data_IF_788396730036
#
_entry.id   IF_788396730036
#
_cell.length_a   1.000
_cell.length_b   1.000
_cell.length_c   1.000
_cell.angle_alpha   90.00
_cell.angle_beta   90.00
_cell.angle_gamma   90.00
#
_symmetry.space_group_name_H-M   'P 1'
#
loop_
_entity.id
_entity.type
_entity.pdbx_description
1 polymer ?
#
# COMPACT_ATOMS: atom_id res chain seq x y z
N UNK A 1 -27.48 -11.72 -15.82
CA UNK A 1 -26.85 -11.53 -16.83
C UNK A 1 -25.54 -11.14 -15.86
N UNK A 2 -25.01 -11.87 -15.09
CA UNK A 2 -23.36 -11.51 -14.25
C UNK A 2 -22.52 -10.68 -15.68
N UNK A 3 -22.33 -9.25 -15.21
CA UNK A 3 -21.16 -8.74 -15.97
C UNK A 3 -20.04 -9.22 -14.21
N UNK A 4 -19.49 -10.15 -15.96
CA UNK A 4 -17.97 -10.68 -15.04
C UNK A 4 -17.18 -9.21 -14.82
N UNK A 5 -16.96 -8.82 -14.05
CA UNK A 5 -15.49 -7.60 -13.82
C UNK A 5 -14.89 -8.16 -13.77
N UNK A 6 -14.18 -8.87 -15.04
CA UNK A 6 -12.51 -9.11 -15.38
C UNK A 6 -12.14 -7.98 -14.86
N UNK A 7 -11.36 -9.08 -13.85
CA UNK A 7 -9.78 -8.26 -12.94
C UNK A 7 -8.94 -9.09 -13.51
N UNK A 8 -8.80 -8.48 -14.70
CA UNK A 8 -7.92 -7.91 -15.92
C UNK A 8 -7.45 -6.89 -15.86
N UNK A 9 -6.66 -6.50 -15.18
CA UNK A 9 -5.97 -5.25 -15.28
C UNK A 9 -5.91 -4.43 -14.04
N UNK A 10 -5.78 -4.88 -12.89
CA UNK A 10 -5.59 -3.76 -11.55
C UNK A 10 -4.42 -2.88 -12.58
N UNK A 11 -4.99 -2.15 -13.56
CA UNK A 11 -3.99 -0.53 -13.89
C UNK A 11 -4.06 0.44 -12.91
N UNK A 12 -2.51 0.58 -12.19
CA UNK A 12 -2.35 1.62 -11.19
C UNK A 12 -2.96 2.78 -11.61
N UNK A 13 -4.03 3.51 -10.99
CA UNK A 13 -3.95 5.28 -11.23
C UNK A 13 -2.82 5.49 -10.84
N UNK A 14 -1.61 5.64 -10.58
CA UNK A 14 -0.24 6.33 -9.85
C UNK A 14 0.11 7.37 -10.54
N UNK A 15 -0.11 8.83 -9.83
CA UNK A 15 0.49 10.04 -10.15
C UNK A 15 2.07 9.57 -9.66
N UNK A 16 2.76 9.83 -10.69
CA UNK A 16 4.95 9.75 -10.32
C UNK A 16 4.48 11.22 -9.40
N UNK A 17 5.12 10.85 -7.66
CA UNK A 17 5.31 11.91 -7.24
C UNK A 17 7.11 11.84 -7.64
N UNK A 18 7.28 12.37 -8.57
CA UNK A 18 8.48 12.94 -9.29
C UNK A 18 9.19 13.65 -7.52
N UNK A 19 9.72 12.92 -6.69
CA UNK A 19 10.87 13.41 -5.95
C UNK A 19 11.65 12.42 -5.87
N UNK A 20 12.90 12.87 -5.00
CA UNK A 20 14.16 12.74 -4.55
C UNK A 20 14.23 12.22 -3.17
N UNK A 21 14.07 10.41 -3.71
CA UNK A 21 14.62 9.91 -2.36
C UNK A 21 16.22 9.68 -1.90
N UNK A 22 16.07 9.71 -0.78
CA UNK A 22 18.17 9.17 -0.39
C UNK A 22 17.94 7.88 -0.73
N UNK A 23 19.71 8.00 -0.96
CA UNK A 23 20.83 6.33 -1.82
C UNK A 23 20.62 5.53 -0.21
N UNK A 24 20.26 6.44 0.85
CA UNK A 24 20.51 5.20 2.30
C UNK A 24 19.18 5.77 3.27
N UNK A 25 18.63 4.97 3.80
CA UNK A 25 17.62 5.40 4.55
C UNK A 25 18.65 6.13 5.51
N UNK A 26 17.41 7.65 6.07
CA UNK A 26 17.76 8.27 6.65
C UNK A 26 17.52 7.21 8.22
N UNK A 27 18.65 7.79 9.57
CA UNK A 27 17.80 7.26 10.31
C UNK A 27 16.28 7.29 10.69
N UNK A 28 15.71 6.53 10.69
CA UNK A 28 14.37 6.61 11.04
C UNK A 28 13.57 6.64 12.15
N UNK A 29 12.83 7.34 12.50
CA UNK A 29 12.44 7.71 13.87
C UNK A 29 12.11 6.82 14.63
N UNK A 30 13.00 6.67 15.97
CA UNK A 30 11.89 5.89 16.55
C UNK A 30 10.17 5.52 17.37
N UNK A 31 10.14 6.57 16.86
CA UNK A 31 8.69 7.46 16.69
C UNK A 31 7.90 7.93 15.61
N UNK A 32 7.21 8.07 15.01
CA UNK A 32 6.03 8.66 14.03
C UNK A 32 5.04 9.06 14.61
N UNK A 33 5.07 10.13 14.47
CA UNK A 33 3.33 10.80 15.08
C UNK A 33 2.96 11.24 13.78
N UNK A 34 1.66 10.88 13.61
CA UNK A 34 0.85 10.98 12.60
C UNK A 34 -0.38 12.38 13.21
N UNK A 35 -0.52 13.45 12.32
CA UNK A 35 -1.70 14.45 12.47
C UNK A 35 -2.71 14.58 11.52
N UNK A 36 -3.72 13.06 11.45
CA UNK A 36 -4.53 12.87 10.69
C UNK A 36 -5.49 14.30 10.71
N UNK A 37 -6.12 14.81 9.77
CA UNK A 37 -6.93 15.57 9.46
C UNK A 37 -7.79 15.46 8.36
N UNK A 38 -9.45 15.07 8.83
CA UNK A 38 -10.93 15.13 8.15
C UNK A 38 -10.97 16.46 7.45
N UNK A 39 -10.77 16.61 6.06
CA UNK A 39 -11.36 17.60 5.39
C UNK A 39 -12.60 17.02 4.47
N UNK A 40 -13.81 17.88 3.99
CA UNK A 40 -14.56 17.69 3.40
C UNK A 40 -14.93 18.80 2.13
N UNK A 41 -15.31 18.81 1.26
CA UNK A 41 -15.69 19.37 0.42
C UNK A 41 -17.41 20.54 0.59
N UNK A 42 -16.82 21.32 -0.39
CA UNK A 42 -18.38 22.27 -0.10
C UNK A 42 -19.79 21.05 -1.29
N UNK A 43 -20.35 20.72 -0.65
CA UNK A 43 -21.33 20.12 -1.17
C UNK A 43 -22.13 20.64 -2.98
N UNK A 44 -21.51 19.57 -3.50
CA UNK A 44 -22.41 19.59 -4.84
C UNK A 44 -23.15 18.56 -4.74
N UNK A 45 -23.53 18.62 -6.46
CA UNK A 45 -24.44 17.04 -7.29
C UNK A 45 -23.68 16.86 -8.49
N UNK A 46 -22.25 16.42 -8.57
CA UNK A 46 -21.54 16.50 -9.44
C UNK A 46 -21.94 15.16 -9.99
N UNK A 47 -22.40 14.50 -10.64
CA UNK A 47 -22.44 12.86 -11.08
C UNK A 47 -21.13 12.57 -11.63
N UNK A 48 -19.92 13.06 -11.82
CA UNK A 48 -18.65 13.29 -12.15
C UNK A 48 -17.38 12.55 -10.94
N UNK A 49 -18.14 12.77 -9.23
CA UNK A 49 -17.26 12.32 -8.16
C UNK A 49 -17.98 11.49 -7.67
N UNK A 50 -17.87 10.60 -6.76
CA UNK A 50 -18.76 9.88 -6.01
C UNK A 50 -18.91 11.00 -4.70
N UNK A 51 -20.43 10.29 -4.75
CA UNK A 51 -20.61 11.12 -3.08
C UNK A 51 -20.70 12.50 -3.70
N UNK A 52 -21.55 13.58 -3.10
CA UNK A 52 -21.88 14.88 -2.53
C UNK A 52 -20.57 15.87 -2.21
N UNK A 53 -19.55 15.36 -1.61
CA UNK A 53 -18.25 15.91 -1.88
C UNK A 53 -18.50 16.21 0.64
N UNK A 54 -19.01 15.45 1.02
CA UNK A 54 -18.97 15.21 2.49
C UNK A 54 -19.31 13.54 3.57
N UNK A 55 -18.44 13.34 4.14
CA UNK A 55 -18.37 12.00 4.57
C UNK A 55 -19.27 11.46 5.06
N UNK A 56 -19.56 9.98 4.70
CA UNK A 56 -20.41 9.41 5.00
C UNK A 56 -20.88 8.59 6.33
N UNK A 57 -21.62 9.70 7.17
CA UNK A 57 -21.79 9.61 8.52
C UNK A 57 -23.09 8.87 8.51
N UNK A 58 -23.37 8.34 8.02
CA UNK A 58 -24.59 7.37 8.18
C UNK A 58 -24.04 5.40 8.99
N UNK A 59 -25.03 4.96 9.47
CA UNK A 59 -24.87 4.52 10.23
C UNK A 59 -25.36 3.00 9.46
N UNK A 60 -24.52 2.98 8.31
CA UNK A 60 -25.20 2.26 7.15
C UNK A 60 -25.34 0.71 7.35
N UNK A 61 -26.15 0.35 6.19
CA UNK A 61 -26.78 -1.05 5.42
C UNK A 61 -26.29 -0.90 4.17
N UNK A 62 -24.91 -0.29 4.14
CA UNK A 62 -24.65 -0.61 2.90
C UNK A 62 -24.53 -1.79 2.15
N UNK A 63 -24.53 -1.85 0.99
CA UNK A 63 -23.63 -2.98 -0.17
C UNK A 63 -22.43 -3.35 0.17
N UNK A 64 -21.50 -2.75 1.29
CA UNK A 64 -20.15 -2.46 1.15
C UNK A 64 -19.94 -2.80 2.54
N UNK A 65 -19.20 -4.41 2.85
CA UNK A 65 -18.85 -4.52 4.07
C UNK A 65 -17.59 -3.96 4.71
N UNK A 66 -16.61 -4.42 4.15
CA UNK A 66 -15.69 -3.54 3.87
C UNK A 66 -15.35 -2.27 4.17
N UNK A 67 -14.68 -1.59 5.45
CA UNK A 67 -15.01 -0.39 5.94
C UNK A 67 -15.89 0.51 5.83
N UNK A 68 -16.94 -0.26 6.36
CA UNK A 68 -18.51 0.68 6.28
C UNK A 68 -18.44 1.59 7.13
N UNK A 69 -19.68 2.55 6.44
CA UNK A 69 -19.51 4.05 7.63
C UNK A 69 -20.28 3.62 9.25
N UNK A 70 -20.48 4.50 10.14
CA UNK A 70 -19.90 6.06 9.36
C UNK A 70 -18.80 5.95 9.69
N UNK A 71 -18.04 6.96 8.91
CA UNK A 71 -16.51 7.64 8.44
C UNK A 71 -16.15 8.84 9.53
N UNK A 72 -16.45 8.65 10.45
CA UNK A 72 -16.32 9.19 11.51
C UNK A 72 -15.07 9.64 11.84
N UNK A 73 -14.50 10.28 12.85
CA UNK A 73 -13.34 10.39 13.86
C UNK A 73 -12.80 9.30 14.15
N UNK A 74 -13.65 8.58 14.90
CA UNK A 74 -13.47 7.06 15.45
C UNK A 74 -12.83 5.72 14.28
N UNK A 75 -13.72 6.39 13.24
CA UNK A 75 -13.23 5.49 12.25
C UNK A 75 -11.90 5.55 11.59
N UNK A 76 -11.74 6.56 11.60
CA UNK A 76 -9.56 7.01 11.04
C UNK A 76 -9.05 6.62 11.81
N UNK A 77 -9.28 6.83 13.73
CA UNK A 77 -8.31 6.40 14.73
C UNK A 77 -8.32 4.89 14.19
N UNK A 78 -9.07 4.19 14.05
CA UNK A 78 -9.34 2.96 14.10
C UNK A 78 -8.00 2.04 12.75
N UNK A 79 -7.87 2.98 11.82
CA UNK A 79 -7.06 3.09 10.50
C UNK A 79 -5.62 3.19 10.80
N UNK A 80 -5.12 4.26 11.69
CA UNK A 80 -4.16 4.68 12.66
C UNK A 80 -4.11 3.74 13.25
N UNK A 81 -4.93 2.91 13.98
CA UNK A 81 -4.46 1.77 15.42
C UNK A 81 -3.90 0.63 14.27
N UNK A 82 -4.46 0.17 13.37
CA UNK A 82 -4.06 -0.89 12.28
C UNK A 82 -2.44 -0.44 11.69
N UNK A 83 -1.80 0.66 10.86
CA UNK A 83 -0.92 1.27 11.18
C UNK A 83 0.02 1.04 12.10
N UNK A 84 -0.34 1.45 13.64
CA UNK A 84 0.85 0.57 14.52
C UNK A 84 0.89 -0.61 14.53
N UNK A 85 -0.17 -1.40 14.66
CA UNK A 85 -0.02 -2.24 14.79
C UNK A 85 0.50 -3.26 13.76
N UNK A 86 0.35 -2.95 12.71
CA UNK A 86 1.01 -3.57 11.57
C UNK A 86 2.78 -3.16 11.42
N UNK A 87 3.13 -1.59 11.75
CA UNK A 87 4.49 -1.10 11.66
C UNK A 87 5.33 -1.64 12.87
N UNK A 88 4.54 -1.94 14.38
CA UNK A 88 5.12 -2.68 15.30
C UNK A 88 5.51 -4.12 15.07
N UNK A 89 4.70 -4.86 14.49
CA UNK A 89 5.02 -6.14 14.53
C UNK A 89 6.19 -6.12 12.81
N UNK A 90 6.33 -5.59 12.18
CA UNK A 90 7.53 -5.82 10.78
C UNK A 90 8.74 -5.01 11.20
N UNK A 91 8.41 -4.14 12.25
CA UNK A 91 10.06 -3.33 12.42
C UNK A 91 10.47 -4.06 14.12
N UNK A 92 9.44 -4.81 15.03
CA UNK A 92 10.00 -5.95 15.76
C UNK A 92 9.95 -4.58 16.79
N UNK A 93 8.94 -3.53 17.20
CA UNK A 93 9.16 -2.52 17.85
C UNK A 93 10.25 -1.24 17.58
N UNK A 94 11.05 -1.38 16.81
CA UNK A 94 12.12 -0.45 15.94
C UNK A 94 11.49 0.83 15.82
N UNK A 95 10.03 0.75 15.02
CA UNK A 95 9.25 1.78 14.87
C UNK A 95 7.72 1.35 15.53
N UNK A 96 7.65 2.96 16.36
CA UNK A 96 6.49 3.36 17.00
C UNK A 96 5.40 4.07 16.33
N UNK A 97 4.47 3.85 15.53
CA UNK A 97 3.50 4.68 14.66
C UNK A 97 2.20 5.32 16.28
N UNK A 98 2.04 6.34 16.32
CA UNK A 98 1.14 6.74 16.85
C UNK A 98 0.37 8.40 15.93
N UNK A 99 -0.97 8.44 16.05
CA UNK A 99 -2.03 9.79 15.73
C UNK A 99 -2.75 10.09 16.02
N UNK A 100 -3.04 11.18 15.99
CA UNK A 100 -4.63 11.94 16.73
C UNK A 100 -5.21 12.62 14.98
N UNK A 101 -6.25 12.14 15.44
CA UNK A 101 -7.51 12.83 13.94
C UNK A 101 -8.00 14.37 14.69
N UNK A 102 -7.89 14.86 14.09
CA UNK A 102 -8.66 16.84 13.82
C UNK A 102 -9.90 16.68 12.64
N UNK A 103 -10.98 17.05 12.92
CA UNK A 103 -10.81 17.74 14.55
C UNK A 103 -11.33 16.82 15.21
N UNK A 104 -11.95 17.47 16.69
CA UNK A 104 -11.53 16.55 17.80
C UNK A 104 -12.86 16.21 18.29
N UNK A 105 -14.26 16.66 17.43
CA UNK A 105 -15.51 16.16 17.65
C UNK A 105 -15.47 14.95 16.63
N UNK A 106 -16.42 14.09 17.07
CA UNK A 106 -16.45 12.60 16.27
C UNK A 106 -16.94 12.79 15.22
N UNK A 107 -17.99 13.68 14.83
CA UNK A 107 -18.61 13.83 13.52
C UNK A 107 -18.27 14.68 12.36
N UNK A 108 -17.14 15.48 13.33
CA UNK A 108 -16.70 17.23 12.40
C UNK A 108 -15.62 16.73 12.01
N UNK A 109 -15.46 17.70 10.43
CA UNK A 109 -15.01 17.71 9.50
C UNK A 109 -14.23 19.51 9.18
N UNK A 110 -13.22 19.20 8.46
CA UNK A 110 -12.65 20.96 8.19
C UNK A 110 -13.33 21.11 6.85
N UNK A 111 -14.27 22.01 6.60
CA UNK A 111 -14.51 22.37 5.39
C UNK A 111 -13.93 22.96 4.01
N UNK A 112 -13.39 22.42 3.10
CA UNK A 112 -13.28 23.35 1.68
C UNK A 112 -13.77 24.41 1.65
N UNK A 113 -13.21 25.32 0.71
CA UNK A 113 -13.77 26.38 0.04
C UNK A 113 -14.41 25.84 -1.35
N UNK A 114 -13.81 24.78 -1.99
CA UNK A 114 -14.39 24.52 -3.23
C UNK A 114 -15.17 23.25 -2.97
N UNK A 115 -15.97 22.73 -4.20
CA UNK A 115 -16.02 21.25 -4.30
C UNK A 115 -14.83 20.45 -4.33
N UNK A 116 -15.54 18.93 -5.01
CA UNK A 116 -14.37 17.75 -4.87
C UNK A 116 -13.83 18.56 -6.69
N UNK A 117 -14.31 18.45 -7.36
CA UNK A 117 -14.43 18.80 -8.94
C UNK A 117 -13.07 19.89 -8.75
N UNK A 118 -13.35 20.72 -8.28
CA UNK A 118 -12.33 21.80 -8.43
C UNK A 118 -11.00 21.78 -8.00
N UNK A 119 -10.49 20.54 -7.11
CA UNK A 119 -9.71 20.32 -6.75
C UNK A 119 -8.83 18.81 -7.83
N UNK A 120 -10.07 18.32 -8.55
CA UNK A 120 -9.79 17.04 -9.51
C UNK A 120 -10.20 17.40 -10.68
N UNK A 121 -9.92 18.42 -11.77
CA UNK A 121 -11.09 18.67 -12.80
C UNK A 121 -10.71 17.58 -14.09
N UNK A 122 -9.46 16.77 -13.81
CA UNK A 122 -8.97 15.60 -14.96
C UNK A 122 -9.06 15.96 -16.27
N UNK A 123 -8.32 17.16 -16.40
CA UNK A 123 -8.38 17.59 -17.88
C UNK A 123 -6.65 17.55 -18.06
N UNK A 124 -5.86 16.99 -17.50
CA UNK A 124 -4.68 16.42 -18.03
C UNK A 124 -4.02 16.16 -16.68
N UNK A 125 -2.81 15.21 -16.27
CA UNK A 125 -2.05 15.12 -15.60
C UNK A 125 -1.79 16.24 -14.77
N UNK A 126 -0.72 16.65 -15.16
CA UNK A 126 -0.52 18.27 -14.54
C UNK A 126 -1.93 19.12 -13.31
N UNK A 127 -2.93 19.29 -14.05
CA UNK A 127 -3.96 19.46 -13.11
C UNK A 127 -4.21 18.46 -12.42
N UNK A 128 -4.15 17.58 -12.51
CA UNK A 128 -4.69 16.46 -11.53
C UNK A 128 -3.47 16.78 -10.24
N UNK A 129 -2.08 17.08 -10.40
CA UNK A 129 -0.92 16.74 -9.98
C UNK A 129 -1.48 18.34 -9.30
N UNK A 130 -1.54 19.20 -9.43
CA UNK A 130 -1.87 20.67 -9.35
C UNK A 130 -2.68 20.55 -8.15
N UNK A 131 -4.25 19.89 -8.60
CA UNK A 131 -5.18 19.44 -7.62
C UNK A 131 -4.77 19.10 -6.33
N UNK A 132 -4.08 18.00 -6.38
CA UNK A 132 -3.63 16.90 -4.94
C UNK A 132 -2.77 17.98 -4.25
N UNK A 133 -2.02 18.81 -4.93
CA UNK A 133 -0.95 19.91 -4.01
C UNK A 133 -1.57 21.43 -2.93
N UNK A 134 -2.61 21.21 -3.91
CA UNK A 134 -3.81 22.53 -3.55
C UNK A 134 -4.21 22.25 -2.67
N UNK A 135 -5.03 20.32 -2.75
CA UNK A 135 -5.70 20.23 -1.50
C UNK A 135 -5.14 20.05 0.07
N UNK A 136 -3.90 19.16 -0.56
CA UNK A 136 -2.70 19.06 0.58
C UNK A 136 -2.64 20.47 1.53
N UNK A 137 -2.26 21.46 0.73
CA UNK A 137 -2.30 22.86 1.51
C UNK A 137 -2.76 23.45 1.82
N UNK A 138 -4.29 23.48 1.27
CA UNK A 138 -6.02 24.19 1.53
C UNK A 138 -6.40 23.08 2.95
N UNK A 139 -5.94 21.85 3.14
CA UNK A 139 -6.16 21.31 4.25
C UNK A 139 -5.79 21.75 5.33
N UNK A 140 -4.20 21.97 4.84
CA UNK A 140 -3.19 22.29 6.29
C UNK A 140 -3.42 23.24 6.76
N UNK A 141 -4.13 24.48 5.65
CA UNK A 141 -4.11 25.50 6.17
C UNK A 141 -5.38 25.99 7.03
N UNK A 142 -6.49 24.93 6.71
CA UNK A 142 -7.47 24.96 7.52
C UNK A 142 -7.74 24.47 8.98
N UNK A 143 -6.80 23.53 8.65
CA UNK A 143 -6.35 22.62 10.37
C UNK A 143 -5.10 23.87 11.29
N UNK A 144 -5.13 24.47 10.41
CA UNK A 144 -4.05 25.59 11.56
C UNK A 144 -4.88 26.50 11.67
N UNK A 145 -5.51 26.78 11.51
CA UNK A 145 -6.94 27.58 12.24
C UNK A 145 -7.58 27.22 13.28
N UNK A 146 -7.36 25.74 13.70
CA UNK A 146 -8.01 25.41 15.24
C UNK A 146 -6.84 25.35 15.75
N UNK A 147 -7.05 26.11 16.61
CA UNK A 147 -6.47 26.40 18.60
C UNK A 147 -5.85 24.58 18.76
N UNK A 148 -6.99 24.07 18.36
CA UNK A 148 -6.49 22.68 18.87
C UNK A 148 -5.66 21.66 18.48
N UNK A 149 -4.89 21.89 17.28
CA UNK A 149 -4.04 21.88 16.46
C UNK A 149 -2.37 22.39 16.39
N UNK A 150 -1.82 21.61 16.50
CA UNK A 150 -0.15 21.99 17.14
C UNK A 150 0.69 21.14 15.85
N UNK A 151 1.26 21.61 14.80
CA UNK A 151 1.47 20.78 13.84
C UNK A 151 3.27 20.23 14.71
N UNK A 152 3.65 20.98 15.18
CA UNK A 152 4.90 20.81 16.12
C UNK A 152 5.70 19.88 16.68
N UNK A 153 4.14 19.01 17.17
CA UNK A 153 3.91 17.47 17.53
C UNK A 153 4.15 16.65 16.85
N UNK A 154 4.18 16.87 15.64
CA UNK A 154 3.84 15.98 14.67
C UNK A 154 4.90 15.48 13.58
N UNK A 155 5.24 14.54 13.19
CA UNK A 155 6.36 14.24 12.21
C UNK A 155 5.75 14.36 10.17
N UNK A 156 4.35 14.15 10.09
CA UNK A 156 3.51 14.33 9.12
C UNK A 156 2.31 14.39 8.99
N UNK A 157 2.11 14.97 8.37
CA UNK A 157 0.26 15.10 8.14
C UNK A 157 -0.35 14.03 7.10
N UNK A 158 -1.55 13.25 7.87
CA UNK A 158 -2.57 12.53 6.92
C UNK A 158 -3.70 13.01 6.31
N UNK A 159 -4.00 13.43 5.70
CA UNK A 159 -5.27 14.09 4.90
C UNK A 159 -6.26 13.30 4.33
N UNK A 160 -7.52 12.99 5.09
CA UNK A 160 -8.71 12.24 4.51
C UNK A 160 -9.54 13.14 4.16
N UNK A 161 -9.80 12.72 2.95
CA UNK A 161 -10.57 13.44 2.37
C UNK A 161 -12.22 12.38 2.12
N UNK A 162 -13.67 13.36 2.31
CA UNK A 162 -14.75 12.86 1.87
C UNK A 162 -14.67 12.68 0.40
N UNK A 163 -15.29 11.33 -0.29
CA UNK A 163 -15.43 10.67 -0.87
C UNK A 163 -14.64 9.44 -1.30
N UNK A 164 -14.72 8.75 -2.92
CA UNK A 164 -13.57 7.78 -2.63
C UNK A 164 -12.45 8.11 -3.59
N UNK A 165 -11.31 7.10 -3.22
CA UNK A 165 -10.10 6.94 -4.14
C UNK A 165 -10.55 6.93 -5.60
N UNK A 166 -9.26 7.45 -6.68
CA UNK A 166 -9.22 6.94 -8.13
C UNK A 166 -7.89 5.99 -7.78
N UNK A 167 -8.11 5.42 -7.17
CA UNK A 167 -6.32 4.33 -6.71
C UNK A 167 -6.31 2.93 -7.91
N UNK A 168 -7.64 2.44 -8.26
CA UNK A 168 -7.95 1.49 -8.96
C UNK A 168 -8.43 2.12 -10.55
N UNK A 169 -8.11 0.96 -11.95
CA UNK A 169 -8.41 1.08 -12.77
C UNK A 169 -10.20 0.41 -13.04
N UNK A 170 -10.70 1.15 -12.96
CA UNK A 170 -12.42 0.52 -13.45
C UNK A 170 -12.67 0.38 -14.73
N UNK A 171 -12.09 0.83 -15.76
CA UNK A 171 -12.17 0.89 -16.97
C UNK A 171 -13.31 1.93 -17.69
N UNK A 172 -14.50 1.44 -17.39
CA UNK A 172 -15.39 2.73 -17.92
C UNK A 172 -15.62 3.53 -16.54
N UNK A 173 -14.81 4.26 -16.16
CA UNK A 173 -14.72 5.54 -15.13
C UNK A 173 -15.81 6.47 -14.97
N UNK A 174 -16.93 6.30 -14.09
CA UNK A 174 -18.58 6.98 -14.23
C UNK A 174 -17.83 8.45 -13.02
N UNK A 175 -17.16 7.99 -12.13
CA UNK A 175 -16.47 9.36 -11.59
C UNK A 175 -15.02 9.56 -11.85
N UNK A 176 -14.45 9.96 -12.71
CA UNK A 176 -13.30 10.15 -13.52
C UNK A 176 -12.91 11.24 -12.57
N UNK A 177 -13.42 12.50 -11.64
CA UNK A 177 -13.00 13.31 -10.82
C UNK A 177 -12.80 12.76 -9.46
N UNK A 178 -13.27 11.73 -9.20
CA UNK A 178 -12.32 11.18 -8.23
C UNK A 178 -11.36 11.51 -7.76
N UNK A 179 -10.52 11.96 -6.53
CA UNK A 179 -9.03 12.21 -5.91
C UNK A 179 -8.17 10.90 -5.82
N UNK A 180 -6.92 10.58 -6.20
CA UNK A 180 -6.19 9.38 -6.31
C UNK A 180 -5.46 9.74 -4.83
N UNK A 181 -5.42 8.86 -4.51
CA UNK A 181 -3.65 8.67 -3.56
C UNK A 181 -2.70 8.83 -3.31
N UNK A 182 -2.11 9.86 -3.01
CA UNK A 182 -0.87 10.21 -2.80
C UNK A 182 0.00 10.40 -1.67
N UNK A 183 1.41 10.09 -1.34
CA UNK A 183 2.82 10.73 -0.82
C UNK A 183 2.61 11.97 -1.82
N UNK A 184 2.60 12.94 -0.95
CA UNK A 184 2.86 14.61 -1.73
C UNK A 184 4.48 14.97 -0.89
N UNK A 185 5.39 14.87 -2.01
CA UNK A 185 7.12 15.45 -1.46
C UNK A 185 6.43 17.01 -1.54
N UNK A 186 8.03 17.24 -0.95
CA UNK A 186 8.60 18.91 -0.95
C UNK A 186 8.70 19.14 -2.79
N UNK A 187 9.36 18.55 -3.35
CA UNK A 187 9.35 18.45 -4.57
C UNK A 187 8.21 18.36 -5.55
N UNK A 188 7.33 17.51 -5.13
CA UNK A 188 5.54 17.49 -5.41
C UNK A 188 5.60 19.25 -5.53
N UNK A 189 5.37 19.88 -4.53
CA UNK A 189 5.14 21.15 -4.27
C UNK A 189 5.73 22.06 -4.74
N UNK A 190 7.00 21.82 -5.15
CA UNK A 190 7.56 22.89 -6.28
C UNK A 190 7.44 22.99 -7.09
N UNK A 191 7.22 21.69 -7.88
CA UNK A 191 6.14 21.57 -9.19
C UNK A 191 4.98 22.28 -9.37
N UNK A 192 4.28 21.92 -8.31
CA UNK A 192 2.51 21.94 -8.85
C UNK A 192 2.40 23.46 -8.21
N UNK A 193 3.27 24.11 -7.32
CA UNK A 193 2.38 25.15 -6.66
C UNK A 193 3.60 25.99 -6.19
N UNK A 194 4.65 25.82 -7.01
CA UNK A 194 5.93 26.88 -6.63
C UNK A 194 6.60 27.22 -5.17
N UNK A 195 5.97 26.55 -4.39
CA UNK A 195 6.51 26.09 -2.64
C UNK A 195 7.31 25.38 -2.52
N UNK A 196 8.33 24.96 -1.59
CA UNK A 196 8.96 23.95 -1.04
C UNK A 196 8.36 23.26 0.32
N UNK A 197 7.69 24.17 0.19
CA UNK A 197 7.07 23.48 2.19
C UNK A 197 5.61 24.33 2.49
N UNK A 198 4.48 24.04 3.46
CA UNK A 198 3.60 24.94 4.01
C UNK A 198 3.81 25.18 5.62
N UNK A 199 3.78 26.77 5.58
CA UNK A 199 4.29 27.01 6.45
C UNK A 199 2.90 27.15 7.58
N UNK A 200 3.06 26.61 9.10
CA UNK A 200 1.63 26.18 9.98
C UNK A 200 2.36 27.15 11.35
N UNK A 201 1.36 27.19 12.63
CA UNK A 201 2.16 27.60 13.74
C UNK A 201 1.95 28.71 13.77
N UNK A 202 1.61 29.79 12.60
CA UNK A 202 2.08 31.48 12.62
C UNK A 202 3.70 31.24 12.39
N UNK A 203 3.68 30.27 11.24
CA UNK A 203 5.35 30.49 10.74
C UNK A 203 6.53 29.72 11.61
N UNK A 204 5.96 29.16 12.42
CA UNK A 204 7.45 28.48 13.79
C UNK A 204 7.52 26.83 12.66
N UNK A 205 6.57 26.32 12.56
CA UNK A 205 6.63 24.80 11.64
C UNK A 205 6.29 25.14 10.44
N UNK A 206 7.53 24.47 9.55
CA UNK A 206 7.16 23.71 8.16
C UNK A 206 6.93 22.69 7.62
N UNK A 207 5.89 22.30 7.05
CA UNK A 207 5.11 20.99 6.82
C UNK A 207 6.15 20.70 5.04
N UNK A 208 6.62 19.88 4.92
CA UNK A 208 7.76 19.81 3.59
C UNK A 208 6.90 18.45 2.90
N UNK A 209 5.87 17.84 3.06
CA UNK A 209 5.20 16.30 3.08
C UNK A 209 4.35 16.38 3.70
N UNK A 210 3.36 15.16 3.10
CA UNK A 210 1.83 14.99 3.61
C UNK A 210 1.56 13.65 2.49
N UNK A 211 0.35 13.23 3.66
CA UNK A 211 0.03 11.97 2.44
C UNK A 211 -1.78 12.23 2.53
N UNK A 212 -2.31 12.16 1.01
CA UNK A 212 -3.71 12.71 0.45
C UNK A 212 -4.61 10.95 0.22
N UNK A 213 -5.55 10.72 0.87
CA UNK A 213 -6.36 9.45 1.22
C UNK A 213 -7.58 9.89 1.27
N UNK A 214 -9.16 9.03 0.38
CA UNK A 214 -10.04 9.67 0.34
C UNK A 214 -10.60 8.43 2.20
N UNK A 215 -12.25 9.18 2.30
CA UNK A 215 -12.34 7.86 2.95
C UNK A 215 -12.80 6.67 2.68
N UNK A 216 -12.61 6.15 1.61
CA UNK A 216 -13.05 4.46 1.39
C UNK A 216 -12.62 4.54 0.03
N UNK A 217 -12.18 3.26 -0.56
CA UNK A 217 -11.92 2.92 -1.83
C UNK A 217 -12.91 1.94 -2.49
N UNK A 218 -13.72 2.15 -1.85
CA UNK A 218 -15.15 0.96 -2.06
C UNK A 218 -16.28 2.15 -2.72
N UNK A 219 -16.34 1.11 -4.57
CA UNK A 219 -17.28 1.98 -5.76
C UNK A 219 -17.70 0.89 -6.24
N UNK A 220 -18.74 1.36 -6.90
CA UNK A 220 -19.11 0.63 -8.51
C UNK A 220 -19.41 -1.00 -8.31
N UNK A 221 -19.61 -1.49 -6.95
CA UNK A 221 -20.17 -3.17 -6.63
C UNK A 221 -18.60 -3.71 -6.32
N UNK A 222 -17.34 -3.16 -6.56
CA UNK A 222 -16.35 -3.26 -5.82
C UNK A 222 -15.86 -2.89 -4.37
N UNK A 223 -15.21 -3.83 -3.22
CA UNK A 223 -14.74 -3.51 -2.11
C UNK A 223 -13.24 -3.83 -2.00
N UNK A 224 -12.84 -2.30 -1.76
CA UNK A 224 -11.50 -2.18 -1.08
C UNK A 224 -11.04 -1.50 -0.09
N UNK A 225 -10.56 -2.24 0.92
CA UNK A 225 -9.82 -1.64 2.12
C UNK A 225 -8.64 -0.43 2.31
N UNK A 226 -8.76 0.38 3.37
CA UNK A 226 -8.37 1.20 3.32
C UNK A 226 -6.99 0.90 3.52
N UNK A 227 -6.54 0.37 4.56
CA UNK A 227 -5.38 -0.16 5.42
C UNK A 227 -3.76 -0.19 4.73
N UNK A 228 -4.44 -0.94 3.00
CA UNK A 228 -2.88 -1.01 2.34
C UNK A 228 -2.74 0.14 1.91
N UNK A 229 -3.36 0.75 1.03
CA UNK A 229 -2.51 2.24 0.39
C UNK A 229 -2.04 3.16 1.86
N UNK A 230 -2.65 3.14 2.83
CA UNK A 230 -2.46 3.91 4.29
C UNK A 230 -0.85 2.98 4.55
N UNK A 231 -0.88 2.35 4.62
CA UNK A 231 0.88 1.72 5.33
C UNK A 231 1.75 1.95 4.43
N UNK A 232 1.20 1.69 2.66
CA UNK A 232 2.07 1.95 1.84
C UNK A 232 2.49 3.56 1.80
N UNK A 233 1.76 4.65 1.64
CA UNK A 233 1.92 5.87 1.89
C UNK A 233 3.05 6.01 2.90
N UNK A 234 2.39 5.58 4.52
CA UNK A 234 3.66 5.92 5.07
C UNK A 234 4.93 5.09 4.93
N UNK A 235 4.79 3.90 4.27
CA UNK A 235 6.30 3.15 3.87
C UNK A 235 7.27 4.68 2.73
N UNK A 236 6.45 5.04 1.90
CA UNK A 236 7.04 6.45 0.91
C UNK A 236 7.55 7.50 2.20
N UNK A 237 6.67 7.61 3.43
CA UNK A 237 7.00 8.59 3.94
C UNK A 237 8.20 8.57 4.57
N UNK A 238 8.46 7.06 5.41
CA UNK A 238 9.85 5.97 5.78
C UNK A 238 10.62 6.54 4.52
N UNK A 239 10.61 6.65 3.48
CA UNK A 239 11.61 6.19 2.06
C UNK A 239 11.41 4.90 1.74
N UNK A 240 10.73 4.39 1.83
CA UNK A 240 10.69 2.84 0.63
C UNK A 240 10.47 3.66 -0.53
N UNK A 241 11.09 2.90 -1.19
CA UNK A 241 11.20 3.22 -2.61
C UNK A 241 9.70 2.22 -3.33
N UNK A 242 9.14 2.60 -4.64
CA UNK A 242 8.32 2.28 -5.32
C UNK A 242 8.99 0.90 -5.92
N UNK A 243 8.29 -0.31 -5.96
CA UNK A 243 8.73 -1.59 -6.57
C UNK A 243 7.98 -1.61 -7.98
N UNK A 244 7.19 -1.10 -7.96
CA UNK A 244 6.20 -0.98 -9.33
C UNK A 244 6.80 -0.05 -10.48
N UNK A 245 6.77 -0.23 -11.87
CA UNK A 245 7.28 0.64 -12.67
C UNK A 245 6.40 1.98 -13.01
N UNK A 246 6.65 2.80 -12.29
CA UNK A 246 5.62 4.58 -12.53
C UNK A 246 5.65 4.25 -14.39
N UNK A 247 6.62 4.36 -14.96
CA UNK A 247 6.58 4.08 -16.53
C UNK A 247 5.69 3.62 -17.55
N UNK A 248 6.08 2.39 -17.06
CA UNK A 248 4.92 1.11 -17.47
C UNK A 248 3.86 0.62 -16.89
N UNK A 249 3.44 1.45 -15.79
CA UNK A 249 2.49 0.93 -14.84
C UNK A 249 2.15 -0.28 -14.60
N UNK A 250 2.76 -1.16 -14.82
CA UNK A 250 3.39 -2.22 -14.43
C UNK A 250 4.38 -2.79 -13.24
N UNK A 251 3.52 -4.06 -12.27
CA UNK A 251 4.45 -4.58 -11.14
C UNK A 251 5.58 -4.80 -11.71
N UNK A 252 6.40 -4.98 -10.42
CA UNK A 252 7.93 -5.04 -10.56
C UNK A 252 8.17 -6.61 -9.80
N UNK A 253 7.48 -6.80 -8.72
CA UNK A 253 7.48 -7.86 -7.86
C UNK A 253 6.41 -8.44 -6.92
N UNK A 254 5.40 -7.90 -7.72
CA UNK A 254 4.09 -8.77 -7.02
C UNK A 254 3.20 -8.61 -6.36
N UNK A 255 2.26 -9.33 -5.88
CA UNK A 255 2.14 -9.34 -4.55
C UNK A 255 2.66 -9.46 -3.21
N UNK A 256 3.85 -10.07 -3.05
CA UNK A 256 5.25 -10.33 -2.64
C UNK A 256 5.32 -9.46 -1.50
N UNK A 257 5.66 -8.11 -2.05
CA UNK A 257 5.96 -7.20 -1.91
C UNK A 257 4.72 -5.44 -1.20
N UNK A 258 5.25 -5.05 0.14
CA UNK A 258 4.20 -3.80 0.05
C UNK A 258 4.02 -3.12 -0.75
N UNK A 259 5.18 -2.18 -1.14
CA UNK A 259 5.80 -0.96 -2.30
C UNK A 259 5.27 -1.27 -3.78
N UNK A 260 4.81 -2.08 -3.61
CA UNK A 260 4.12 -2.84 -5.22
C UNK A 260 2.82 -3.33 -5.16
N UNK A 261 1.92 -4.23 -5.60
CA UNK A 261 0.94 -4.67 -5.72
C UNK A 261 0.15 -5.33 -4.18
N UNK A 262 1.55 -6.33 -3.78
CA UNK A 262 0.96 -7.02 -2.41
C UNK A 262 0.27 -5.26 -1.55
N UNK A 263 0.44 -4.47 -1.61
CA UNK A 263 -0.74 -3.14 -1.11
C UNK A 263 -2.03 -3.58 -0.94
N UNK A 264 -2.62 -4.52 -1.96
CA UNK A 264 -3.88 -4.57 -2.26
C UNK A 264 -4.58 -6.37 -1.94
N UNK A 265 -3.41 -6.86 -1.35
CA UNK A 265 -3.59 -8.46 -0.74
C UNK A 265 -5.22 -8.13 0.69
N UNK A 266 -5.80 -9.27 0.11
CA UNK A 266 -6.76 -9.45 0.96
C UNK A 266 -7.72 -8.53 1.06
N UNK A 267 -7.82 -7.85 -0.74
CA UNK A 267 -8.90 -6.90 -1.20
C UNK A 267 -8.53 -5.26 -0.38
N UNK A 268 -6.94 -5.38 0.07
CA UNK A 268 -6.54 -3.89 0.73
C UNK A 268 -6.63 -4.29 2.23
N UNK A 269 -7.11 -5.08 2.62
CA UNK A 269 -6.89 -5.46 4.33
C UNK A 269 -6.13 -5.83 4.67
N UNK A 270 -5.12 -7.10 4.65
CA UNK A 270 -3.67 -7.43 4.90
C UNK A 270 -2.98 -6.94 3.38
N UNK A 271 -2.31 -5.24 3.38
CA UNK A 271 -0.94 -5.79 2.74
C UNK A 271 0.16 -6.35 2.99
N UNK A 272 0.81 -6.98 2.15
CA UNK A 272 1.96 -8.03 2.73
C UNK A 272 3.01 -7.52 3.67
N UNK A 273 3.57 -7.67 4.38
CA UNK A 273 4.66 -7.23 4.82
C UNK A 273 5.94 -6.55 3.82
N UNK A 274 6.96 -5.75 4.26
CA UNK A 274 7.49 -5.05 3.37
C UNK A 274 8.65 -6.27 3.61
N UNK A 275 9.37 -6.04 2.07
CA UNK A 275 10.28 -7.13 1.61
C UNK A 275 11.56 -7.43 2.34
N UNK A 276 12.38 -8.23 2.16
CA UNK A 276 13.84 -8.22 2.99
C UNK A 276 14.79 -7.34 2.88
N UNK A 277 14.44 -6.56 1.50
CA UNK A 277 15.71 -5.68 1.28
C UNK A 277 15.10 -4.39 2.04
N UNK A 278 13.45 -4.09 1.78
CA UNK A 278 13.41 -2.42 2.08
C UNK A 278 13.13 -2.64 4.14
N UNK A 279 13.14 -4.25 4.91
CA UNK A 279 13.58 -3.94 6.15
C UNK A 279 14.80 -4.24 6.51
N UNK A 280 15.90 -4.41 5.70
CA UNK A 280 17.80 -4.19 5.62
C UNK A 280 17.30 -2.58 5.82
N UNK A 281 17.12 -2.14 4.81
CA UNK A 281 17.13 -0.54 4.23
C UNK A 281 16.46 0.31 5.24
N UNK A 282 15.49 -0.11 5.81
CA UNK A 282 15.07 0.77 7.33
C UNK A 282 15.64 0.18 8.76
N UNK A 283 16.58 -0.33 8.46
CA UNK A 283 17.14 -1.04 9.63
C UNK A 283 16.63 -1.81 10.40
N UNK A 284 15.39 -2.32 10.00
CA UNK A 284 14.77 -3.25 11.07
C UNK A 284 15.33 -4.64 11.35
N UNK A 285 15.91 -4.96 10.29
CA UNK A 285 16.51 -6.32 10.18
C UNK A 285 18.07 -6.22 9.37
N UNK A 286 19.03 -7.57 10.08
CA UNK A 286 20.22 -7.46 9.08
C UNK A 286 19.97 -9.25 8.94
N UNK A 287 20.58 -9.06 7.55
CA UNK A 287 20.93 -10.67 6.96
C UNK A 287 22.24 -11.24 7.31
N UNK A 288 21.94 -12.53 7.58
CA UNK A 288 23.58 -13.50 8.00
C UNK A 288 23.95 -13.79 6.60
N UNK A 289 24.85 -13.09 6.22
CA UNK A 289 25.68 -13.42 5.01
C UNK A 289 26.24 -14.72 4.87
N UNK A 290 26.29 -15.69 3.52
CA UNK A 290 26.90 -16.71 3.66
C UNK A 290 27.85 -16.59 2.09
N UNK A 291 28.79 -16.76 2.34
CA UNK A 291 29.85 -16.81 1.51
C UNK A 291 30.33 -18.08 0.91
N UNK A 292 30.11 -19.40 1.38
CA UNK A 292 30.33 -20.22 1.10
C UNK A 292 29.22 -21.62 2.02
N UNK A 293 28.09 -22.37 1.66
CA UNK A 293 27.20 -22.91 2.10
C UNK A 293 28.69 -24.36 3.03
N UNK A 294 28.29 -23.75 4.44
CA UNK A 294 29.49 -24.91 5.00
C UNK A 294 28.62 -26.36 5.21
N UNK A 295 27.73 -26.20 4.70
CA UNK A 295 26.59 -27.41 5.29
C UNK A 295 25.75 -27.02 4.18
N UNK A 296 25.39 -28.54 3.59
CA UNK A 296 24.51 -28.62 2.74
C UNK A 296 23.06 -28.15 3.05
N UNK A 297 22.66 -27.55 4.07
CA UNK A 297 21.65 -27.40 4.80
C UNK A 297 21.15 -26.06 5.99
N UNK A 298 20.58 -25.12 5.57
CA UNK A 298 20.48 -23.86 5.82
C UNK A 298 18.50 -23.87 6.72
N UNK A 299 18.99 -23.37 8.08
CA UNK A 299 17.25 -23.46 8.74
C UNK A 299 17.00 -21.65 8.54
N UNK A 300 15.99 -21.21 8.08
CA UNK A 300 15.00 -20.02 8.21
C UNK A 300 14.28 -19.72 8.90
N UNK A 301 14.19 -19.00 9.62
CA UNK A 301 12.58 -18.89 10.26
C UNK A 301 11.63 -17.82 9.62
N UNK A 302 10.29 -18.01 9.80
CA UNK A 302 9.52 -17.33 9.45
C UNK A 302 10.03 -15.46 9.31
N UNK A 303 9.55 -14.70 8.36
CA UNK A 303 9.62 -13.53 8.73
C UNK A 303 9.48 -12.86 10.07
N UNK A 304 8.08 -13.53 10.80
CA UNK A 304 7.85 -12.77 12.06
C UNK A 304 8.16 -14.02 12.94
N UNK A 305 8.70 -14.51 12.74
CA UNK A 305 9.19 -15.39 14.14
C UNK A 305 9.94 -14.83 15.09
N UNK A 306 10.13 -15.33 16.80
CA UNK A 306 11.04 -14.38 17.54
C UNK A 306 12.14 -15.03 17.19
N UNK A 307 12.33 -16.26 16.84
CA UNK A 307 13.59 -17.09 16.41
C UNK A 307 14.41 -16.23 15.26
N UNK A 308 15.73 -15.94 15.37
CA UNK A 308 16.67 -15.60 14.13
C UNK A 308 17.24 -16.87 13.82
N UNK A 309 17.76 -16.95 12.23
CA UNK A 309 17.27 -15.95 11.23
C UNK A 309 16.41 -15.94 10.71
N UNK A 310 16.04 -14.84 9.65
CA UNK A 310 14.83 -14.67 9.31
C UNK A 310 15.10 -14.42 7.60
N UNK A 311 16.36 -13.70 7.68
CA UNK A 311 17.05 -13.13 6.39
C UNK A 311 18.41 -14.03 6.06
N UNK A 312 18.61 -14.26 4.88
CA UNK A 312 20.07 -14.51 4.25
C UNK A 312 20.22 -14.12 3.37
N UNK A 313 21.70 -13.84 2.94
CA UNK A 313 22.58 -12.98 1.71
C UNK A 313 23.34 -13.76 1.17
N UNK A 314 23.50 -14.01 0.31
CA UNK A 314 24.60 -14.61 -0.70
C UNK A 314 25.30 -13.60 -1.72
N UNK A 315 26.19 -13.62 -1.76
CA UNK A 315 26.80 -11.90 -2.46
C UNK A 315 27.32 -12.82 -3.32
N UNK A 316 26.92 -12.29 -4.63
CA UNK A 316 27.52 -12.29 -6.14
C UNK A 316 28.48 -11.32 -6.34
N UNK A 317 28.74 -10.56 -6.17
CA UNK A 317 29.36 -9.67 -6.22
C UNK A 317 29.50 -8.67 -5.29
N UNK A 318 29.66 -7.35 -5.73
CA UNK A 318 30.39 -5.96 -4.45
C UNK A 318 28.69 -5.30 -4.64
N UNK A 319 28.23 -5.41 -5.58
CA UNK A 319 26.42 -4.43 -6.43
C UNK A 319 25.53 -5.88 -5.98
N UNK A 320 25.80 -6.97 -6.10
CA UNK A 320 24.87 -8.10 -6.88
C UNK A 320 24.50 -9.29 -5.49
N UNK A 321 23.47 -9.51 -5.03
CA UNK A 321 23.13 -10.57 -4.28
C UNK A 321 21.81 -11.15 -4.29
N UNK A 322 22.06 -12.40 -3.42
CA UNK A 322 20.25 -13.07 -3.34
C UNK A 322 20.23 -12.80 -2.00
N UNK A 323 18.99 -12.16 -1.67
CA UNK A 323 18.10 -12.19 -0.19
C UNK A 323 17.00 -13.45 -0.28
N UNK A 324 17.27 -14.01 1.08
CA UNK A 324 16.74 -15.39 1.30
C UNK A 324 15.89 -15.01 2.14
N UNK A 325 14.21 -15.16 1.98
CA UNK A 325 13.36 -15.07 3.25
C UNK A 325 12.35 -16.31 3.38
N UNK A 326 11.92 -16.57 4.02
CA UNK A 326 10.52 -17.43 4.85
C UNK A 326 9.81 -16.78 4.86
N UNK A 327 8.74 -16.50 4.01
CA UNK A 327 7.03 -16.27 3.88
C UNK A 327 6.34 -16.83 4.16
N UNK A 328 6.01 -17.91 4.42
CA UNK A 328 5.03 -19.02 4.59
C UNK A 328 4.28 -18.57 5.74
N UNK A 329 2.90 -18.20 5.56
CA UNK A 329 1.64 -17.92 6.38
C UNK A 329 0.56 -19.16 6.70
N UNK A 330 1.24 -20.51 6.12
CA UNK A 330 -0.08 -21.25 6.04
C UNK A 330 -0.53 -22.13 4.17
N UNK A 331 -1.33 -22.93 5.05
CA UNK A 331 -1.32 -23.33 3.27
C UNK A 331 -3.00 -22.51 3.13
N UNK A 332 -3.02 -21.73 3.05
CA UNK A 332 -4.39 -20.95 2.88
C UNK A 332 -4.59 -20.59 2.25
N UNK A 333 -5.68 -20.93 0.88
CA UNK A 333 -6.16 -19.50 -0.08
C UNK A 333 -7.55 -19.15 0.03
N UNK A 334 -7.80 -17.65 0.23
CA UNK A 334 -8.58 -16.56 0.86
C UNK A 334 -9.52 -16.74 -0.47
N UNK A 335 -8.92 -16.36 -1.56
CA UNK A 335 -10.08 -16.84 -2.86
C UNK A 335 -10.56 -18.12 -2.88
N UNK A 336 -10.18 -18.99 -2.34
CA UNK A 336 -11.08 -20.54 -2.12
C UNK A 336 -11.44 -20.40 -1.46
N UNK A 337 -11.51 -19.73 0.09
CA UNK A 337 -12.58 -19.63 0.93
C UNK A 337 -13.79 -18.89 0.48
N UNK A 338 -13.30 -17.46 -0.21
CA UNK A 338 -14.12 -16.83 -0.70
C UNK A 338 -15.18 -17.71 -1.52
N UNK A 339 -14.98 -17.95 -2.72
CA UNK A 339 -15.89 -18.87 -3.40
C UNK A 339 -16.50 -20.12 -2.79
N UNK A 340 -15.66 -20.77 -1.86
CA UNK A 340 -16.93 -22.04 -0.68
C UNK A 340 -17.87 -20.81 -0.43
N UNK A 341 -17.86 -19.28 0.61
CA UNK A 341 -18.82 -18.76 0.89
C UNK A 341 -19.85 -18.12 0.26
N UNK A 342 -19.29 -18.06 -1.06
CA UNK A 342 -20.38 -17.30 -2.12
C UNK A 342 -21.07 -18.69 -2.94
N UNK A 343 -20.98 -19.98 -2.51
CA UNK A 343 -21.42 -21.03 -2.84
C UNK A 343 -23.31 -20.99 -2.57
N UNK A 344 -23.91 -20.38 -3.81
CA UNK A 344 -25.49 -20.88 -3.68
C UNK A 344 -25.77 -18.93 -3.33
N UNK A 345 -25.03 -18.17 -3.44
CA UNK A 345 -24.95 -16.21 -3.33
C UNK A 345 -25.28 -15.89 -4.52
N UNK A 346 -26.11 -14.92 -4.60
CA UNK A 346 -25.74 -14.16 -5.90
C UNK A 346 -24.77 -12.95 -5.79
N UNK A 347 -23.92 -12.79 -4.54
CA UNK A 347 -23.02 -11.76 -4.44
C UNK A 347 -22.07 -12.89 -3.89
N UNK A 348 -20.75 -12.45 -4.31
CA UNK A 348 -19.55 -12.54 -3.96
C UNK A 348 -19.38 -11.78 -2.46
N UNK A 349 -19.19 -13.17 -1.24
CA UNK A 349 -18.62 -12.66 0.34
C UNK A 349 -17.72 -11.99 0.06
N UNK A 350 -17.77 -10.54 1.08
CA UNK A 350 -16.73 -10.09 1.01
C UNK A 350 -15.61 -10.43 1.47
N UNK A 351 -13.90 -10.21 1.44
CA UNK A 351 -12.84 -10.66 2.69
C UNK A 351 -12.85 -10.38 4.07
N UNK A 352 -13.68 -8.99 4.15
CA UNK A 352 -13.83 -9.53 5.62
C UNK A 352 -14.76 -10.43 6.15
N UNK A 353 -15.88 -10.75 5.61
CA UNK A 353 -16.70 -12.38 6.27
C UNK A 353 -15.87 -13.78 5.65
N UNK A 354 -14.77 -13.50 5.21
CA UNK A 354 -14.10 -14.89 4.47
C UNK A 354 -13.09 -14.52 5.78
N UNK A 355 -12.48 -13.48 6.55
CA UNK A 355 -11.72 -13.25 8.23
C UNK A 355 -12.06 -13.70 8.99
N UNK A 356 -13.63 -12.85 8.99
CA UNK A 356 -14.76 -13.23 10.18
C UNK A 356 -14.92 -15.01 10.34
N UNK A 357 -15.14 -15.28 9.33
CA UNK A 357 -15.97 -16.46 9.59
C UNK A 357 -14.38 -17.91 9.52
N UNK A 358 -13.34 -17.53 8.64
CA UNK A 358 -12.38 -19.05 8.89
C UNK A 358 -10.99 -18.41 9.85
N UNK A 359 -11.00 -17.02 9.78
CA UNK A 359 -9.90 -16.80 10.41
C UNK A 359 -9.87 -15.28 11.49
N UNK A 360 -11.16 -16.18 12.15
CA UNK A 360 -11.82 -14.55 13.33
C UNK A 360 -10.56 -14.85 14.78
N UNK A 361 -9.38 -15.76 14.78
CA UNK A 361 -8.25 -15.92 15.75
C UNK A 361 -7.00 -15.40 15.21
N UNK A 362 -7.01 -14.92 14.40
CA UNK A 362 -6.01 -14.43 13.28
C UNK A 362 -6.44 -12.99 13.00
N UNK A 363 -7.41 -12.42 12.91
CA UNK A 363 -7.47 -10.92 12.64
C UNK A 363 -8.74 -10.18 13.75
N UNK A 364 -8.41 -8.85 13.88
CA UNK A 364 -9.39 -8.07 14.74
C UNK A 364 -9.91 -7.01 14.27
N UNK A 365 -11.04 -7.16 14.10
CA UNK A 365 -11.98 -6.00 13.66
C UNK A 365 -12.37 -5.40 14.76
N UNK A 366 -12.02 -3.62 14.39
CA UNK A 366 -13.11 -2.64 15.42
C UNK A 366 -14.62 -2.88 15.30
N UNK A 367 -15.37 -2.39 16.33
CA UNK A 367 -16.82 -2.08 16.18
C UNK A 367 -17.50 -1.66 15.29
N UNK A 368 -16.79 -0.99 14.16
CA UNK A 368 -17.33 0.08 13.48
C UNK A 368 -16.43 -1.27 12.15
N UNK A 369 -16.47 -2.43 12.18
CA UNK A 369 -15.68 -3.01 11.32
C UNK A 369 -14.72 -2.88 9.86
N UNK A 370 -13.42 -1.79 10.85
CA UNK A 370 -12.48 -1.60 10.41
C UNK A 370 -11.31 -2.89 11.07
N UNK A 371 -10.31 -3.32 9.90
CA UNK A 371 -9.75 -4.47 10.89
C UNK A 371 -8.55 -3.53 10.79
N UNK A 372 -8.49 -4.22 12.27
CA UNK A 372 -7.16 -2.53 13.54
C UNK A 372 -5.88 -3.98 13.49
N UNK A 373 -6.07 -5.18 13.49
CA UNK A 373 -4.96 -5.74 13.55
C UNK A 373 -4.86 -7.00 12.53
N UNK A 374 -3.92 -8.04 12.53
CA UNK A 374 -3.56 -9.20 11.58
C UNK A 374 -2.39 -9.80 12.37
N UNK A 375 -2.45 -10.90 13.26
CA UNK A 375 -0.90 -11.89 13.68
C UNK A 375 -0.02 -12.15 12.43
N UNK A 376 -0.60 -12.55 10.93
CA UNK A 376 0.55 -12.34 10.01
C UNK A 376 -0.29 -11.88 8.73
N UNK A 377 -0.02 -10.83 8.04
CA UNK A 377 -0.92 -10.38 7.02
C UNK A 377 -0.43 -11.10 6.10
N UNK A 378 0.39 -11.74 5.86
CA UNK A 378 1.29 -12.36 4.66
C UNK A 378 0.41 -13.81 4.47
N UNK A 379 -0.66 -14.09 4.97
CA UNK A 379 -2.15 -15.22 4.69
C UNK A 379 -2.57 -15.00 3.54
N UNK A 380 -2.20 -13.12 3.14
CA UNK A 380 -3.34 -13.25 2.12
C UNK A 380 -2.12 -13.51 0.75
N UNK A 381 -1.05 -13.83 0.77
CA UNK A 381 -0.08 -14.05 -0.30
C UNK A 381 -0.68 -14.75 -1.24
N UNK A 382 0.02 -14.86 -2.68
CA UNK A 382 -0.70 -15.76 -3.42
C UNK A 382 -0.07 -17.29 -2.96
N UNK A 383 0.91 -17.20 -2.60
CA UNK A 383 1.62 -18.28 -1.99
C UNK A 383 2.66 -18.02 -1.15
N UNK A 384 2.34 -19.42 -0.21
CA UNK A 384 3.47 -19.56 0.87
C UNK A 384 4.98 -20.13 0.81
N UNK A 385 5.89 -19.81 1.23
CA UNK A 385 7.63 -20.48 0.61
C UNK A 385 8.65 -19.22 1.40
N UNK A 386 9.40 -20.16 0.80
CA UNK A 386 10.87 -19.17 0.49
C UNK A 386 10.56 -18.54 -0.79
N UNK A 387 10.68 -16.83 -0.43
CA UNK A 387 10.99 -15.83 -1.47
C UNK A 387 12.48 -15.79 -1.54
N UNK A 388 12.92 -15.58 -2.82
CA UNK A 388 14.54 -15.11 -2.70
C UNK A 388 14.47 -13.65 -3.95
N UNK A 389 15.21 -13.18 -3.39
CA UNK A 389 15.12 -11.34 -3.93
C UNK A 389 16.69 -11.51 -4.78
N UNK A 390 16.43 -11.05 -6.23
CA UNK A 390 17.52 -10.70 -6.89
C UNK A 390 18.08 -9.32 -6.42
N UNK A 391 18.99 -8.76 -5.87
CA UNK A 391 18.99 -7.35 -5.61
C UNK A 391 20.50 -6.96 -6.33
N UNK A 392 20.26 -5.82 -7.30
CA UNK A 392 21.23 -4.96 -8.08
C UNK A 392 21.67 -3.42 -7.22
N UNK A 393 22.46 -3.09 -6.50
CA UNK A 393 22.79 -2.44 -6.22
C UNK A 393 23.41 -1.10 -6.60
N UNK A 394 23.64 -1.55 -8.05
CA UNK A 394 24.10 -0.26 -8.94
C UNK A 394 22.97 0.41 -9.50
N UNK A 395 22.05 -0.43 -9.82
CA UNK A 395 20.83 -0.26 -10.39
C UNK A 395 20.21 0.56 -9.17
N UNK A 396 19.73 0.23 -8.22
CA UNK A 396 18.93 0.83 -7.21
C UNK A 396 19.82 2.45 -6.69
N UNK A 397 21.24 2.05 -6.87
CA UNK A 397 21.67 3.54 -6.49
C UNK A 397 21.36 4.57 -7.70
N UNK A 398 21.51 4.10 -8.77
CA UNK A 398 21.40 4.87 -10.01
C UNK A 398 19.93 5.91 -10.07
N UNK A 399 18.81 4.95 -9.62
CA UNK A 399 17.18 5.03 -10.14
C UNK A 399 16.74 5.28 -8.54
N UNK A 400 16.86 5.18 -7.61
CA UNK A 400 16.22 5.56 -6.34
C UNK A 400 15.71 6.46 -6.04
N UNK A 401 16.66 7.56 -6.53
CA UNK A 401 16.52 8.94 -6.38
C UNK A 401 15.12 9.70 -7.02
N UNK A 402 14.72 8.98 -8.10
CA UNK A 402 13.60 9.03 -9.23
C UNK A 402 12.23 8.30 -8.80
N UNK A 403 12.43 7.08 -7.66
CA UNK A 403 11.78 6.37 -7.86
C UNK A 403 11.22 4.94 -8.82
N UNK A 404 12.23 4.98 -9.51
CA UNK A 404 12.25 3.86 -10.67
C UNK A 404 13.23 2.66 -10.71
N UNK A 405 13.10 2.36 -9.19
CA UNK A 405 14.36 0.85 -9.15
C UNK A 405 13.98 -0.18 -10.24
N UNK A 406 12.99 -0.42 -10.39
CA UNK A 406 12.43 -1.03 -11.39
C UNK A 406 11.75 -1.10 -12.87
N UNK A 407 12.09 0.28 -13.41
CA UNK A 407 10.88 0.93 -14.62
C UNK A 407 11.62 0.22 -15.64
N UNK A 408 13.06 -0.48 -15.97
CA UNK A 408 13.25 -1.70 -16.71
C UNK A 408 12.93 -2.89 -16.57
N UNK A 409 12.12 -3.58 -17.44
CA UNK A 409 12.25 -5.17 -17.28
C UNK A 409 13.06 -5.86 -17.27
N UNK A 410 13.61 -5.31 -17.99
CA UNK A 410 15.57 -6.01 -18.58
C UNK A 410 16.33 -6.44 -17.73
N UNK A 411 16.41 -5.20 -16.69
CA UNK A 411 17.22 -4.91 -15.90
C UNK A 411 16.64 -4.40 -14.53
N UNK A 412 16.02 -5.42 -13.71
CA UNK A 412 15.23 -4.92 -12.35
C UNK A 412 16.53 -4.26 -11.43
N UNK A 413 16.39 -3.42 -10.46
CA UNK A 413 17.54 -3.08 -9.03
C UNK A 413 16.90 -4.14 -8.43
N UNK A 414 15.54 -4.59 -8.12
CA UNK A 414 15.04 -5.82 -7.46
C UNK A 414 14.18 -6.55 -8.33
N UNK A 415 14.24 -8.27 -8.03
CA UNK A 415 13.77 -8.86 -8.75
C UNK A 415 12.97 -10.15 -7.92
N UNK A 416 12.04 -10.72 -8.10
CA UNK A 416 11.73 -12.10 -7.76
C UNK A 416 12.13 -13.16 -8.26
N UNK A 417 12.81 -13.80 -7.96
CA UNK A 417 13.45 -14.81 -8.62
C UNK A 417 12.23 -16.10 -8.60
N UNK A 418 11.38 -16.35 -9.40
CA UNK A 418 10.15 -16.94 -9.58
C UNK A 418 10.68 -18.59 -9.45
N UNK A 419 10.02 -19.01 -8.53
CA UNK A 419 10.34 -20.46 -8.85
C UNK A 419 9.54 -21.78 -9.77
N UNK A 420 8.61 -21.22 -10.16
CA UNK A 420 8.25 -22.12 -11.24
C UNK A 420 8.66 -22.01 -12.27
N UNK A 421 9.91 -21.13 -12.65
CA UNK A 421 11.06 -21.16 -13.83
C UNK A 421 10.15 -20.07 -14.75
N UNK A 422 9.03 -19.42 -14.90
CA UNK A 422 8.41 -18.59 -15.61
C UNK A 422 8.51 -16.95 -14.69
N UNK A 423 9.50 -16.40 -15.24
CA UNK A 423 9.60 -14.72 -15.18
C UNK A 423 8.63 -13.74 -15.65
N UNK A 424 7.46 -13.82 -15.24
CA UNK A 424 6.19 -13.39 -15.71
C UNK A 424 5.66 -12.24 -14.78
N UNK A 425 6.05 -11.79 -13.93
CA UNK A 425 5.81 -11.25 -12.89
C UNK A 425 5.80 -9.78 -14.06
N UNK A 426 5.04 -8.74 -13.91
CA UNK A 426 4.97 -7.43 -14.62
C UNK A 426 5.10 -7.79 -16.28
N UNK A 427 4.38 -8.90 -16.39
CA UNK A 427 4.29 -9.11 -17.87
C UNK A 427 2.93 -8.67 -18.41
N UNK A 428 2.84 -8.32 -19.66
CA UNK A 428 1.44 -8.09 -19.82
C UNK A 428 0.57 -9.23 -20.99
N UNK A 429 -0.51 -10.19 -20.41
CA UNK A 429 -1.08 -10.68 -21.20
C UNK A 429 -2.10 -10.22 -21.68
N UNK A 430 -2.41 -10.30 -22.93
CA UNK A 430 -3.88 -10.64 -23.76
C UNK A 430 -5.27 -11.13 -23.10
N UNK A 431 -6.19 -10.27 -23.16
CA UNK A 431 -7.67 -11.97 -23.38
C UNK A 431 -7.11 -12.95 -23.83
N UNK A 432 -6.71 -13.18 -24.60
CA UNK A 432 -6.40 -14.48 -25.96
C UNK A 432 -5.36 -15.17 -25.17
N UNK A 433 -4.37 -15.09 -24.46
CA UNK A 433 -3.41 -15.49 -24.35
C UNK A 433 -3.59 -16.68 -23.39
N UNK A 434 -4.73 -16.95 -22.96
CA UNK A 434 -5.28 -18.20 -22.07
C UNK A 434 -4.63 -17.96 -20.46
N UNK A 435 -3.48 -17.01 -20.03
CA UNK A 435 -3.06 -17.01 -19.11
C UNK A 435 -3.28 -15.78 -18.30
N UNK A 436 -4.33 -15.77 -17.28
CA UNK A 436 -4.74 -14.95 -15.90
C UNK A 436 -3.86 -15.27 -15.12
N UNK A 437 -3.45 -13.87 -14.60
CA UNK A 437 -2.94 -13.70 -13.57
C UNK A 437 -1.78 -14.06 -12.76
N UNK A 438 -1.08 -14.32 -13.77
CA UNK A 438 0.83 -14.51 -13.56
C UNK A 438 1.44 -13.56 -12.87
N UNK A 439 1.51 -12.45 -13.99
CA UNK A 439 1.44 -11.38 -13.59
C UNK A 439 1.62 -10.24 -12.18
N UNK A 440 0.84 -10.78 -11.67
CA UNK A 440 0.83 -10.06 -10.16
C UNK A 440 1.84 -11.00 -8.91
N UNK A 441 2.04 -12.42 -9.93
CA UNK A 441 2.89 -13.40 -9.32
C UNK A 441 1.48 -14.50 -8.67
N UNK A 442 1.92 -15.95 -8.50
CA UNK A 442 1.45 -16.71 -8.53
C UNK A 442 1.52 -17.33 -7.23
N UNK A 443 1.06 -18.62 -6.87
CA UNK A 443 1.28 -19.75 -6.22
C UNK A 443 1.93 -20.96 -6.09
N UNK A 444 3.21 -20.93 -7.09
CA UNK A 444 4.43 -21.62 -7.46
C UNK A 444 5.58 -20.99 -7.56
N UNK A 445 5.50 -19.04 -7.17
CA UNK A 445 6.52 -18.51 -7.61
C UNK A 445 7.57 -18.19 -6.49
N UNK A 446 6.68 -18.80 -5.04
CA UNK A 446 7.31 -19.16 -3.81
C UNK A 446 8.37 -20.89 -3.91
N UNK A 447 9.66 -20.42 -3.39
CA UNK A 447 10.59 -22.05 -3.20
C UNK A 447 9.87 -22.95 -2.07
N UNK A 448 9.58 -23.94 -2.62
CA UNK A 448 8.93 -25.14 -1.36
C UNK A 448 9.07 -26.75 -2.11
N UNK A 449 9.70 -27.70 -1.18
CA UNK A 449 9.64 -28.76 -1.88
C UNK A 449 9.06 -29.42 -2.29
N UNK A 450 7.29 -29.45 -1.94
CA UNK A 450 6.31 -29.57 -3.02
C UNK A 450 6.27 -28.95 -3.93
N UNK A 451 6.36 -27.69 -4.70
CA UNK A 451 6.44 -27.25 -5.79
C UNK A 451 6.10 -27.97 -6.79
N UNK A 452 4.48 -27.44 -7.33
CA UNK A 452 3.97 -28.64 -8.08
C UNK A 452 3.85 -28.29 -10.12
N UNK A 453 5.28 -27.29 -9.58
CA UNK A 453 5.43 -26.14 -11.28
C UNK A 453 5.86 -27.36 -11.84
N UNK A 454 5.70 -27.52 -13.47
CA UNK A 454 5.91 -28.34 -14.19
C UNK A 454 7.36 -28.15 -14.59
N UNK A 455 8.31 -26.51 -14.56
CA UNK A 455 9.24 -26.21 -14.83
C UNK A 455 9.87 -25.87 -13.62
N UNK A 456 9.64 -26.04 -12.09
CA UNK A 456 10.33 -26.07 -10.65
C UNK A 456 11.51 -27.50 -11.05
N UNK A 457 12.59 -27.04 -11.07
CA UNK A 457 13.62 -28.10 -11.24
C UNK A 457 14.61 -27.98 -9.49
N UNK A 458 14.01 -26.96 -8.34
CA UNK A 458 15.23 -26.89 -7.64
C UNK A 458 16.16 -26.26 -8.01
N UNK A 459 16.43 -25.10 -8.66
CA UNK A 459 17.67 -25.15 -8.95
C UNK A 459 17.47 -23.87 -9.93
N UNK A 460 18.27 -22.91 -9.50
CA UNK A 460 18.90 -21.63 -10.78
C UNK A 460 19.27 -22.05 -12.04
N UNK A 461 17.89 -21.77 -13.11
CA UNK A 461 18.54 -21.98 -14.26
C UNK A 461 19.48 -20.80 -14.53
N UNK A 462 20.43 -21.11 -15.46
CA UNK A 462 21.75 -20.35 -15.61
C UNK A 462 21.32 -19.61 -16.94
#
# INVERSE_FOLDING_TARGET
MLKRVVLGGLVFVCLSALGFWPAKAQSLPDTLKILAIRVEFQPDNATTTTGDGTFDLSSSTTAFQIDPPPHNRSYFQDHLTFAKNYFEKVSRGALIVTGDVFPSGESDAYRLSESMLAYNPNTSAQAVDQGIARLLRDAIQLADADDQVDFSKYNTVVVFHAGVGRDIDLGLDDTPQDIPSLYVTSQFLQNNLGISEITVDGGATSIKNGIVLPETESQEGIQLGLNGILVSNIGSHLGFPDLFSPSERATGVGRFALMDAGLFNGDGLLPALPMAWTRIFAGWESATTIYQAQNDQLALNAVLSPQSPHVFKFPINDNEYFLVENRYAGELRLDSLQLVLTEGRNELASMREVLETYLADQVTFSPRGVLIDAKNPDIALPGGGALIWHIDESVINAQIAQNRINDDPAHRGIDLEEADGSQDIGETFDFLSGIQDASLGWALDPWYTSNSSPLFENKFSS
#
